data_IF_356449842142
#
_entry.id   IF_356449842142
#
_cell.length_a   1.000
_cell.length_b   1.000
_cell.length_c   1.000
_cell.angle_alpha   90.00
_cell.angle_beta   90.00
_cell.angle_gamma   90.00
#
_symmetry.space_group_name_H-M   'P 1'
#
loop_
_entity.id
_entity.type
_entity.pdbx_description
1 polymer ?
#
# COMPACT_ATOMS: atom_id res chain seq x y z
N UNK A 1 5.21 18.33 -13.35
CA UNK A 1 5.09 18.53 -12.43
C UNK A 1 4.28 17.02 -11.42
N UNK A 2 5.34 16.82 -10.68
CA UNK A 2 5.34 15.29 -10.00
C UNK A 2 4.57 15.79 -8.78
N UNK A 3 3.98 15.21 -8.26
CA UNK A 3 3.19 15.56 -6.67
C UNK A 3 3.67 14.39 -6.01
N UNK A 4 4.38 13.99 -4.86
CA UNK A 4 4.35 13.10 -4.20
C UNK A 4 3.35 13.59 -2.94
N UNK A 5 2.66 12.79 -2.67
CA UNK A 5 1.85 13.08 -0.99
C UNK A 5 2.13 12.12 0.00
N UNK A 6 2.90 12.34 0.97
CA UNK A 6 3.35 11.44 2.33
C UNK A 6 2.34 11.67 2.74
N UNK A 7 1.93 10.03 3.57
CA UNK A 7 0.85 10.14 4.15
C UNK A 7 1.66 9.50 5.68
N UNK A 8 1.60 10.66 6.98
CA UNK A 8 2.05 9.93 7.91
C UNK A 8 0.77 8.93 8.46
N UNK A 9 1.42 7.89 9.03
CA UNK A 9 0.35 6.84 10.04
C UNK A 9 0.44 7.71 11.51
N UNK A 10 -0.43 7.86 12.25
CA UNK A 10 -0.39 7.62 13.56
C UNK A 10 0.40 6.41 14.12
N UNK A 11 1.75 7.25 14.93
CA UNK A 11 2.60 6.18 15.30
C UNK A 11 4.08 5.12 14.68
N UNK A 12 3.22 5.17 13.50
CA UNK A 12 4.05 4.77 12.14
C UNK A 12 4.98 5.12 11.14
N UNK A 13 5.74 4.79 10.58
CA UNK A 13 6.32 5.45 9.10
C UNK A 13 5.66 5.60 8.14
N UNK A 14 5.42 6.52 7.32
CA UNK A 14 4.71 6.79 6.68
C UNK A 14 4.55 5.53 4.99
N UNK A 15 3.68 4.57 4.54
CA UNK A 15 3.90 3.97 3.88
C UNK A 15 3.87 4.31 2.98
N UNK A 16 5.22 3.90 2.40
CA UNK A 16 5.79 4.14 1.18
C UNK A 16 5.41 3.81 -0.43
N UNK A 17 5.02 4.25 -1.55
CA UNK A 17 4.98 3.76 -2.85
C UNK A 17 5.94 2.76 -3.50
N UNK A 18 5.67 1.74 -3.14
CA UNK A 18 5.98 0.44 -4.13
C UNK A 18 6.87 -0.35 -2.52
N UNK A 19 5.93 0.14 -1.03
CA UNK A 19 6.64 -0.96 -0.52
C UNK A 19 6.08 -2.14 -0.21
N UNK A 20 6.33 -2.86 -0.02
CA UNK A 20 5.68 -4.43 -0.28
C UNK A 20 5.18 -4.69 1.27
N UNK A 21 3.42 -5.44 0.95
CA UNK A 21 2.56 -5.61 1.70
C UNK A 21 2.29 -7.02 1.49
N UNK A 22 1.50 -7.41 1.84
CA UNK A 22 0.78 -8.89 2.59
C UNK A 22 -0.58 -8.96 2.67
N UNK A 23 -1.26 -9.18 1.69
CA UNK A 23 -2.84 -9.33 1.42
C UNK A 23 -2.62 -10.67 1.03
N UNK A 24 -3.82 -11.03 1.70
CA UNK A 24 -4.29 -12.37 1.24
C UNK A 24 -3.45 -13.86 0.97
N UNK A 25 -2.33 -13.78 2.11
CA UNK A 25 -1.12 -14.26 2.13
C UNK A 25 -0.34 -14.69 1.23
N UNK A 26 -0.67 -13.06 0.09
CA UNK A 26 0.67 -12.82 -1.15
C UNK A 26 1.02 -11.43 -1.14
N UNK A 27 2.13 -11.69 -1.87
CA UNK A 27 2.64 -10.57 -1.50
C UNK A 27 2.88 -9.42 -2.64
N UNK A 28 2.70 -8.21 -2.27
CA UNK A 28 1.97 -6.94 -3.76
C UNK A 28 2.71 -5.79 -3.18
N UNK A 29 2.79 -4.86 -3.73
CA UNK A 29 3.09 -3.61 -3.81
C UNK A 29 2.32 -2.47 -3.55
N UNK A 30 2.67 -1.84 -2.46
CA UNK A 30 1.51 -0.59 -2.22
C UNK A 30 1.91 0.60 -3.37
N UNK A 31 0.82 0.47 -4.23
CA UNK A 31 0.45 1.80 -5.20
C UNK A 31 0.02 3.01 -4.62
N UNK A 32 -1.45 3.05 -4.03
CA UNK A 32 -1.85 4.18 -3.97
C UNK A 32 -2.73 3.91 -2.40
N UNK A 33 -2.64 5.45 -1.85
CA UNK A 33 -3.90 5.36 -0.69
C UNK A 33 -4.99 6.40 -0.91
N UNK A 34 -5.94 5.98 -0.65
CA UNK A 34 -7.54 6.67 -1.23
C UNK A 34 -7.42 7.68 0.05
N UNK A 35 -7.06 7.78 1.14
CA UNK A 35 -7.20 8.09 2.51
C UNK A 35 -8.80 7.99 2.76
N UNK A 36 -9.25 6.96 2.47
CA UNK A 36 -10.90 6.82 3.11
C UNK A 36 -10.88 5.16 3.69
N UNK A 37 -9.06 4.41 4.10
CA UNK A 37 -8.81 3.24 4.23
C UNK A 37 -9.11 2.04 3.44
N UNK A 38 -9.07 3.06 2.04
CA UNK A 38 -8.80 1.65 1.33
C UNK A 38 -7.38 2.15 0.13
N UNK A 39 -6.64 1.23 -0.01
CA UNK A 39 -5.60 1.42 -1.13
C UNK A 39 -5.24 0.49 -1.80
N UNK A 40 -4.79 0.79 -3.21
CA UNK A 40 -4.41 0.14 -4.45
C UNK A 40 -3.09 -1.01 -4.18
N UNK A 41 -3.22 -1.97 -4.18
CA UNK A 41 -1.97 -2.73 -4.51
C UNK A 41 -1.79 -3.43 -5.22
N UNK A 42 -0.41 -3.47 -6.30
CA UNK A 42 -0.28 -3.34 -7.23
C UNK A 42 -0.09 -5.63 -7.40
N UNK A 43 -0.04 -6.33 -7.77
CA UNK A 43 0.34 -7.80 -7.67
C UNK A 43 1.90 -7.34 -8.88
N UNK A 44 3.18 -8.14 -8.44
CA UNK A 44 4.25 -7.91 -8.70
C UNK A 44 4.26 -8.45 -9.87
N UNK A 45 3.67 -9.70 -10.48
CA UNK A 45 3.72 -10.99 -11.03
C UNK A 45 3.13 -10.60 -12.56
N UNK A 46 1.50 -10.27 -12.14
CA UNK A 46 0.68 -9.83 -13.11
C UNK A 46 0.51 -8.17 -13.34
N UNK A 47 0.88 -7.56 -12.84
CA UNK A 47 1.06 -5.90 -12.67
C UNK A 47 -0.64 -5.59 -12.23
N UNK A 48 -1.91 -6.19 -12.31
CA UNK A 48 -2.87 -5.92 -11.61
C UNK A 48 -3.35 -5.22 -10.53
N UNK A 49 -4.02 -4.16 -11.47
CA UNK A 49 -4.31 -3.36 -9.37
C UNK A 49 -5.59 -4.16 -8.81
N UNK A 50 -5.33 -3.82 -7.44
CA UNK A 50 -6.20 -4.35 -6.57
C UNK A 50 -6.74 -3.78 -5.64
N UNK A 51 -7.89 -3.06 -5.44
CA UNK A 51 -8.51 -2.42 -4.18
C UNK A 51 -8.65 -3.30 -2.89
N UNK A 52 -8.24 -2.86 -2.06
CA UNK A 52 -7.55 -3.45 -0.62
C UNK A 52 -8.24 -2.33 0.46
N UNK A 53 -8.53 -2.85 1.40
CA UNK A 53 -9.18 -2.06 2.56
C UNK A 53 -7.82 -1.88 3.79
N UNK A 54 -7.28 -1.20 3.88
CA UNK A 54 -6.11 -0.83 4.57
C UNK A 54 -5.97 -1.95 5.97
N UNK A 55 -7.13 -2.02 6.62
CA UNK A 55 -6.88 -2.95 7.84
C UNK A 55 -6.49 -4.37 7.19
N UNK A 56 -6.89 -5.03 5.80
CA UNK A 56 -6.33 -6.35 5.30
C UNK A 56 -5.14 -6.02 5.01
N UNK A 57 -4.38 -5.24 4.81
CA UNK A 57 -2.99 -5.12 4.81
C UNK A 57 -1.81 -5.32 6.08
N UNK A 58 -1.05 -6.12 5.90
CA UNK A 58 0.30 -6.52 6.61
C UNK A 58 1.29 -5.62 6.05
N UNK A 59 1.73 -4.46 7.08
CA UNK A 59 2.91 -3.65 6.47
C UNK A 59 4.37 -4.13 6.98
N UNK A 60 4.97 -5.11 6.91
CA UNK A 60 6.45 -5.09 7.40
C UNK A 60 7.14 -3.93 7.12
N UNK A 61 7.35 -3.12 8.11
CA UNK A 61 8.67 -2.22 8.61
C UNK A 61 9.47 -3.05 9.12
N UNK A 62 10.65 -2.33 7.80
CA UNK A 62 12.09 -2.68 7.99
C UNK A 62 12.85 -1.84 8.89
#
# INVERSE_FOLDING_TARGET
MRLYFKLYLKGGAPIRLGQKVIYKSKIHLFFFDHGNGLAEIQNPLTKSIILAKYEDLIIRLK
#
